data_IF_498148473031
#
_entry.id   IF_498148473031
#
_cell.length_a   1.000
_cell.length_b   1.000
_cell.length_c   1.000
_cell.angle_alpha   90.00
_cell.angle_beta   90.00
_cell.angle_gamma   90.00
#
_symmetry.space_group_name_H-M   'P 1'
#
loop_
_entity.id
_entity.type
_entity.pdbx_description
1 polymer ?
#
# COMPACT_ATOMS: atom_id res chain seq x y z
N UNK A 1 -10.35 10.22 -3.53
CA UNK A 1 -10.13 8.66 -4.20
C UNK A 1 -8.77 7.68 -3.51
N UNK A 2 -9.30 6.43 -3.23
CA UNK A 2 -8.39 5.53 -3.17
C UNK A 2 -7.84 4.66 -3.97
N UNK A 3 -6.93 3.68 -3.83
CA UNK A 3 -6.72 2.75 -4.95
C UNK A 3 -6.45 1.45 -4.17
N UNK A 4 -7.33 0.86 -4.19
CA UNK A 4 -7.75 -0.76 -3.69
C UNK A 4 -7.70 -2.04 -4.84
N UNK A 5 -6.33 -2.62 -4.29
CA UNK A 5 -5.61 -3.27 -5.57
C UNK A 5 -5.79 -4.61 -5.04
N UNK A 6 -6.60 -5.77 -5.80
CA UNK A 6 -6.79 -7.12 -5.23
C UNK A 6 -5.67 -8.28 -6.23
N UNK A 7 -5.62 -9.22 -5.32
CA UNK A 7 -4.20 -10.26 -5.96
C UNK A 7 -4.59 -10.25 -7.85
N UNK A 8 -3.25 -10.60 -7.74
CA UNK A 8 -3.25 -10.37 -9.55
C UNK A 8 -2.07 -10.94 -9.56
N UNK A 9 -1.07 -10.78 -10.95
CA UNK A 9 -0.07 -11.21 -11.51
C UNK A 9 1.04 -9.97 -11.39
N UNK A 10 1.97 -9.90 -12.38
CA UNK A 10 2.99 -8.85 -12.41
C UNK A 10 2.55 -7.65 -12.83
N UNK A 11 1.44 -7.58 -13.18
CA UNK A 11 0.40 -6.23 -13.75
C UNK A 11 0.61 -5.60 -12.19
N UNK A 12 -0.42 -6.04 -11.68
CA UNK A 12 -0.50 -6.13 -10.30
C UNK A 12 0.30 -5.99 -9.46
N UNK A 13 1.52 -5.94 -9.52
CA UNK A 13 2.73 -5.62 -8.76
C UNK A 13 3.25 -4.39 -9.24
N UNK A 14 2.94 -4.13 -10.62
CA UNK A 14 3.60 -3.26 -11.22
C UNK A 14 3.14 -1.75 -10.56
N UNK A 15 1.89 -2.02 -10.98
CA UNK A 15 0.61 -1.05 -10.10
C UNK A 15 0.91 -0.27 -8.69
N UNK A 16 1.17 -1.46 -8.12
CA UNK A 16 1.53 -1.09 -6.45
C UNK A 16 2.88 -0.19 -6.15
N UNK A 17 3.59 -1.35 -7.35
CA UNK A 17 5.03 -0.50 -6.55
C UNK A 17 5.28 0.82 -7.47
N UNK A 18 4.22 0.97 -8.38
CA UNK A 18 4.77 2.40 -9.04
C UNK A 18 3.75 3.84 -7.89
N UNK A 19 2.22 2.90 -7.55
CA UNK A 19 1.91 4.22 -7.06
C UNK A 19 2.45 4.21 -5.57
N UNK A 20 3.36 3.49 -4.35
CA UNK A 20 4.03 4.05 -3.78
C UNK A 20 5.34 4.30 -4.17
N UNK A 21 5.95 3.81 -5.10
CA UNK A 21 7.20 4.78 -5.23
C UNK A 21 6.51 6.19 -5.66
N UNK A 22 6.04 6.43 -6.62
CA UNK A 22 5.39 7.78 -7.03
C UNK A 22 5.26 8.80 -4.96
N UNK A 23 4.42 7.95 -4.41
CA UNK A 23 4.17 8.78 -3.00
C UNK A 23 5.60 8.60 -1.98
N UNK A 24 6.31 8.08 -2.38
CA UNK A 24 7.84 7.48 -1.42
C UNK A 24 8.52 9.04 -1.94
N UNK A 25 8.53 9.20 -2.96
CA UNK A 25 9.64 10.34 -4.02
C UNK A 25 8.66 11.29 -3.74
N UNK A 26 8.11 11.57 -3.46
CA UNK A 26 6.77 13.19 -3.50
C UNK A 26 6.66 13.86 -4.30
N UNK A 27 6.33 12.64 -5.73
CA UNK A 27 5.61 12.62 -6.63
C UNK A 27 4.41 13.43 -7.13
N UNK A 28 3.40 12.33 -5.94
CA UNK A 28 2.40 12.78 -6.44
C UNK A 28 1.82 12.98 -4.84
N UNK A 29 0.60 13.37 -4.11
CA UNK A 29 0.09 13.77 -3.20
C UNK A 29 -0.04 12.20 -2.49
N UNK A 30 0.08 12.11 -0.85
CA UNK A 30 -0.42 10.54 -0.61
C UNK A 30 -1.94 10.49 -0.72
N UNK A 31 -1.96 9.20 -1.41
CA UNK A 31 -3.28 8.98 -0.68
C UNK A 31 -3.81 7.09 -0.94
N UNK A 32 -4.46 6.69 0.08
CA UNK A 32 -5.24 5.43 0.34
C UNK A 32 -4.68 4.55 -0.23
N UNK A 33 -3.99 3.47 -0.20
CA UNK A 33 -3.24 2.44 -1.40
C UNK A 33 -3.81 1.07 -0.36
N UNK A 34 -5.19 0.63 -0.69
CA UNK A 34 -5.32 -0.74 0.25
C UNK A 34 -5.13 -2.30 -0.62
N UNK A 35 -4.53 -3.14 0.24
CA UNK A 35 -4.16 -4.29 -0.54
C UNK A 35 -5.23 -5.23 -0.04
N UNK A 36 -6.17 -6.03 -0.58
CA UNK A 36 -6.74 -6.71 -0.69
C UNK A 36 -6.67 -8.30 -0.37
N UNK A 37 -6.92 -9.01 0.34
CA UNK A 37 -6.25 -10.24 0.77
C UNK A 37 -5.18 -10.20 1.51
N UNK A 38 -5.27 -10.30 2.60
CA UNK A 38 -4.26 -10.42 3.51
C UNK A 38 -3.43 -11.85 3.13
N UNK A 39 -3.63 -12.81 2.70
CA UNK A 39 -3.36 -14.24 2.79
C UNK A 39 -2.03 -14.42 1.25
N UNK A 40 -2.57 -13.26 0.92
CA UNK A 40 -1.81 -13.19 -0.63
C UNK A 40 -0.76 -12.02 -0.22
N UNK A 41 -1.02 -11.13 -0.07
CA UNK A 41 -0.20 -9.68 0.04
C UNK A 41 1.09 -9.84 2.02
N UNK A 42 0.66 -11.12 2.36
CA UNK A 42 1.23 -10.61 3.81
C UNK A 42 2.85 -11.30 3.36
N UNK A 43 3.05 -12.20 2.77
CA UNK A 43 4.59 -12.66 2.00
C UNK A 43 5.48 -10.96 1.44
N UNK A 44 4.54 -10.51 0.86
CA UNK A 44 5.27 -9.56 0.30
C UNK A 44 5.46 -8.75 1.14
N UNK A 45 4.81 -8.21 1.82
CA UNK A 45 5.01 -7.04 3.16
C UNK A 45 5.94 -7.30 3.61
N UNK A 46 6.14 -8.66 4.09
CA UNK A 46 6.82 -9.86 5.09
C UNK A 46 8.66 -9.36 4.39
N UNK A 47 8.69 -9.55 3.73
CA UNK A 47 9.53 -9.62 2.53
C UNK A 47 10.32 -8.16 2.13
N UNK A 48 9.59 -7.36 2.12
CA UNK A 48 9.97 -5.66 2.19
C UNK A 48 10.12 -5.62 3.70
N UNK A 49 10.10 -5.56 4.76
CA UNK A 49 10.25 -5.16 6.41
C UNK A 49 11.77 -5.74 6.49
N UNK A 50 11.34 -6.97 5.67
CA UNK A 50 12.97 -7.89 6.21
C UNK A 50 13.81 -7.30 5.19
N UNK A 51 13.58 -7.21 4.29
CA UNK A 51 15.07 -6.76 3.38
C UNK A 51 14.93 -5.42 2.61
N UNK A 52 13.80 -4.94 2.64
CA UNK A 52 13.98 -3.15 2.22
C UNK A 52 14.50 -2.16 3.43
N UNK A 53 13.28 -2.54 4.49
CA UNK A 53 13.76 -1.85 5.83
C UNK A 53 14.20 -2.12 6.69
N UNK A 54 14.49 -3.12 7.08
CA UNK A 54 16.00 -3.64 7.54
C UNK A 54 17.16 -3.50 6.86
N UNK A 55 17.17 -3.39 5.44
CA UNK A 55 18.63 -2.63 4.70
C UNK A 55 18.57 -1.49 4.56
N UNK A 56 17.70 -0.83 5.24
CA UNK A 56 18.11 0.50 4.97
C UNK A 56 17.59 1.17 3.19
N UNK A 57 16.70 0.30 3.06
CA UNK A 57 16.44 0.69 1.32
C UNK A 57 15.32 1.73 1.28
N UNK A 58 14.11 1.68 2.69
CA UNK A 58 13.49 2.71 2.39
C UNK A 58 13.08 2.38 4.37
N UNK A 59 12.31 3.64 4.82
CA UNK A 59 12.11 4.09 5.99
C UNK A 59 10.77 3.76 6.37
N UNK A 60 10.56 3.15 7.74
CA UNK A 60 9.34 2.76 7.91
C UNK A 60 8.23 3.66 8.04
N UNK A 61 8.17 4.78 7.72
CA UNK A 61 7.15 5.76 6.92
C UNK A 61 6.59 5.02 5.58
N UNK A 62 7.60 4.75 5.24
CA UNK A 62 6.93 4.20 3.79
C UNK A 62 6.42 2.50 3.64
N UNK A 63 6.28 1.95 4.80
CA UNK A 63 5.77 0.69 4.87
C UNK A 63 4.21 1.22 5.07
N UNK A 64 4.28 2.79 5.52
CA UNK A 64 2.49 2.98 5.91
C UNK A 64 1.88 3.47 4.47
N UNK A 65 2.90 3.39 3.86
CA UNK A 65 1.72 3.96 2.66
C UNK A 65 0.51 3.27 1.96
N UNK A 66 0.90 1.81 2.75
CA UNK A 66 -0.15 1.15 2.12
C UNK A 66 -0.85 -0.05 3.28
N UNK A 67 -2.08 -0.39 3.06
CA UNK A 67 -2.88 -1.32 3.99
C UNK A 67 -3.13 -2.76 3.39
N UNK A 68 -2.79 -3.63 5.02
CA UNK A 68 -3.49 -4.52 3.96
C UNK A 68 -4.74 -5.14 4.87
N UNK A 69 -6.06 -4.73 4.32
CA UNK A 69 -7.45 -4.91 4.73
C UNK A 69 -8.10 -6.04 4.00
N UNK A 70 -9.17 -6.70 4.59
CA UNK A 70 -9.91 -8.07 3.93
C UNK A 70 -11.10 -7.60 4.02
N UNK A 71 -11.73 -7.27 5.06
CA UNK A 71 -12.79 -6.82 5.30
C UNK A 71 -13.22 -5.74 4.36
N UNK A 72 -14.29 -6.12 3.77
CA UNK A 72 -15.29 -4.76 3.52
C UNK A 72 -15.30 -3.35 3.99
N UNK A 73 -16.09 -3.51 4.77
CA UNK A 73 -16.54 -2.59 6.21
C UNK A 73 -14.84 -1.85 5.94
N UNK A 74 -13.91 -2.03 6.88
CA UNK A 74 -12.91 -2.28 7.14
C UNK A 74 -12.44 -1.29 6.17
N UNK A 75 -12.54 -1.47 4.78
CA UNK A 75 -12.18 -0.49 3.53
C UNK A 75 -12.85 0.42 3.40
N UNK A 76 -13.97 0.86 3.85
CA UNK A 76 -15.15 1.89 3.43
C UNK A 76 -14.13 2.58 4.67
N UNK A 77 -14.36 1.94 5.64
CA UNK A 77 -13.93 3.09 7.06
C UNK A 77 -12.52 3.95 6.93
N UNK A 78 -11.55 2.90 6.27
CA UNK A 78 -10.22 3.14 6.22
C UNK A 78 -10.30 4.48 5.00
N UNK A 79 -11.16 3.85 3.91
CA UNK A 79 -11.00 5.48 3.12
C UNK A 79 -11.89 6.79 3.58
N UNK A 80 -12.62 6.69 4.03
CA UNK A 80 -13.74 7.37 4.54
C UNK A 80 -12.57 8.38 5.30
N UNK A 81 -12.01 7.94 6.23
CA UNK A 81 -11.08 8.26 7.28
C UNK A 81 -9.99 8.85 6.80
N UNK A 82 -9.50 8.84 5.62
CA UNK A 82 -8.13 8.85 4.69
C UNK A 82 -8.59 9.86 3.81
N UNK A 83 -9.79 10.35 3.65
CA UNK A 83 -10.02 10.97 2.09
C UNK A 83 -9.43 12.35 2.58
N UNK A 84 -8.67 13.16 1.15
CA UNK A 84 -8.14 14.83 1.81
C UNK A 84 -9.76 15.68 2.02
N UNK A 85 -9.21 16.22 2.59
CA UNK A 85 -10.61 17.45 2.99
C UNK A 85 -10.39 18.47 2.27
N UNK A 86 -11.03 18.79 1.64
CA UNK A 86 -10.96 19.63 0.83
C UNK A 86 -11.87 21.13 1.21
#
# INVERSE_FOLDING_TARGET
VAFIIFPGGFGTMDEFFESVGLMQTHKIKPFPVILVGREYWQGLKDWMEKELLAGGRISPEDINLFRIIDEPDEIVNFTKNNQPHN
#
